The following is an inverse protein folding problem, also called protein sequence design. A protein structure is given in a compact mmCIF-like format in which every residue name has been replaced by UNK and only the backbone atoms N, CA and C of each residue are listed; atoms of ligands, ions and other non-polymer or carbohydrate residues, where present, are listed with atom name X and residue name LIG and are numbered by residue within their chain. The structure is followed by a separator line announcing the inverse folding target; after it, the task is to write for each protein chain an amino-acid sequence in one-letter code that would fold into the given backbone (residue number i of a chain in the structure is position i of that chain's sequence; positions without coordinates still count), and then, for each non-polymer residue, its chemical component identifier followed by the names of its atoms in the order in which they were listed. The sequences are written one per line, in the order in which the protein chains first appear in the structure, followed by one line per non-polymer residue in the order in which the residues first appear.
data_IF_745895635336
#
_entry.id   IF_745895635336
#
_cell.length_a   1.000
_cell.length_b   1.000
_cell.length_c   1.000
_cell.angle_alpha   90.00
_cell.angle_beta   90.00
_cell.angle_gamma   90.00
#
_symmetry.space_group_name_H-M   'P 1'
#
loop_
_entity.id
_entity.type
_entity.pdbx_description
1 polymer ?
#
# COMPACT_ATOMS: atom_id res chain seq x y z
N UNK A 1 40.38 -44.89 -6.47
CA UNK A 1 39.36 -45.96 -6.15
C UNK A 1 38.28 -45.23 -5.18
N UNK A 2 39.02 -44.23 -4.86
CA UNK A 2 38.25 -43.66 -3.52
C UNK A 2 36.80 -42.22 -4.13
N UNK A 3 37.35 -41.45 -5.58
CA UNK A 3 36.53 -40.89 -6.49
C UNK A 3 35.48 -42.19 -7.10
N UNK A 4 35.44 -42.89 -7.59
CA UNK A 4 34.66 -43.51 -8.08
C UNK A 4 33.48 -44.42 -7.24
N UNK A 5 33.77 -44.70 -5.20
CA UNK A 5 33.03 -44.45 -4.73
C UNK A 5 31.98 -44.09 -4.28
N UNK A 6 32.68 -42.49 -4.40
CA UNK A 6 31.96 -40.94 -3.76
C UNK A 6 30.68 -40.66 -5.17
N UNK A 7 31.33 -41.04 -6.11
CA UNK A 7 30.50 -40.60 -7.54
C UNK A 7 29.33 -41.45 -7.65
N UNK A 8 29.51 -42.62 -7.24
CA UNK A 8 28.44 -44.09 -7.18
C UNK A 8 27.11 -43.66 -6.11
N UNK A 9 27.71 -43.13 -4.33
CA UNK A 9 27.23 -42.96 -3.70
C UNK A 9 25.71 -41.38 -4.29
N UNK A 10 26.73 -40.48 -4.96
CA UNK A 10 26.25 -38.92 -5.44
C UNK A 10 24.78 -39.29 -6.72
N UNK A 11 25.11 -40.16 -7.35
CA UNK A 11 24.46 -40.70 -8.64
C UNK A 11 23.10 -41.71 -8.44
N UNK A 12 22.73 -41.83 -7.14
CA UNK A 12 21.95 -42.89 -6.02
C UNK A 12 21.28 -42.36 -5.79
N UNK A 13 19.93 -42.21 -5.30
CA UNK A 13 18.96 -41.63 -4.15
C UNK A 13 19.48 -42.36 -2.57
N UNK A 14 18.74 -41.50 -2.11
CA UNK A 14 18.61 -41.96 -0.24
C UNK A 14 18.13 -43.39 -0.22
N UNK A 15 17.13 -44.14 -1.31
CA UNK A 15 16.39 -45.51 -1.24
C UNK A 15 17.40 -46.65 -1.97
N UNK A 16 18.77 -45.99 -2.26
CA UNK A 16 19.71 -46.53 -3.48
C UNK A 16 18.91 -46.47 -4.81
N UNK A 17 18.11 -46.12 -5.19
CA UNK A 17 17.74 -46.01 -6.76
C UNK A 17 18.51 -45.42 -7.53
N UNK A 18 18.72 -45.54 -8.57
CA UNK A 18 19.21 -44.27 -9.71
C UNK A 18 18.77 -43.00 -10.08
N UNK A 19 19.44 -41.71 -9.37
CA UNK A 19 18.76 -40.35 -9.96
C UNK A 19 18.26 -40.21 -11.55
N UNK A 20 17.23 -39.94 -11.89
CA UNK A 20 16.82 -39.71 -13.10
C UNK A 20 16.52 -38.44 -13.14
N UNK A 21 17.37 -37.91 -14.29
CA UNK A 21 17.42 -36.60 -14.41
C UNK A 21 16.96 -36.67 -15.94
N UNK A 22 15.66 -35.55 -16.09
CA UNK A 22 14.90 -34.99 -17.80
C UNK A 22 15.97 -33.86 -18.12
N UNK A 23 16.16 -33.38 -18.75
CA UNK A 23 17.07 -32.67 -19.42
C UNK A 23 16.02 -32.07 -20.63
N UNK A 24 15.91 -30.64 -20.88
CA UNK A 24 15.13 -30.13 -21.83
C UNK A 24 16.21 -28.96 -22.62
N UNK A 25 17.06 -29.44 -23.60
CA UNK A 25 17.95 -28.83 -24.82
C UNK A 25 17.48 -26.93 -24.54
N UNK A 26 16.63 -26.40 -25.23
CA UNK A 26 15.90 -25.86 -25.60
C UNK A 26 15.38 -24.63 -24.59
N UNK A 27 15.04 -25.36 -23.22
CA UNK A 27 15.00 -24.65 -21.92
C UNK A 27 16.16 -24.30 -21.62
N UNK A 28 17.29 -25.06 -21.39
CA UNK A 28 18.59 -24.61 -20.89
C UNK A 28 19.23 -23.65 -21.79
N UNK A 29 19.11 -23.53 -23.28
CA UNK A 29 19.85 -22.94 -23.95
C UNK A 29 19.27 -21.25 -23.95
N UNK A 30 17.51 -20.90 -23.75
CA UNK A 30 17.19 -20.07 -23.37
C UNK A 30 17.47 -19.38 -22.08
N UNK A 31 17.95 -20.66 -20.72
CA UNK A 31 18.16 -19.73 -19.65
C UNK A 31 19.67 -19.45 -19.35
N UNK A 32 20.47 -20.15 -20.10
CA UNK A 32 21.66 -20.00 -20.41
C UNK A 32 21.64 -18.19 -21.04
N UNK A 33 21.30 -17.52 -22.00
CA UNK A 33 20.44 -16.91 -22.66
C UNK A 33 20.66 -15.11 -21.74
N UNK A 34 19.68 -15.99 -21.03
CA UNK A 34 19.11 -14.69 -20.21
C UNK A 34 20.30 -14.35 -18.55
N UNK A 35 20.97 -15.99 -18.94
CA UNK A 35 21.93 -15.87 -17.83
C UNK A 35 23.69 -14.71 -17.95
N UNK A 36 23.43 -14.70 -19.20
CA UNK A 36 24.80 -14.23 -19.96
C UNK A 36 24.40 -12.77 -19.79
N UNK A 37 22.92 -12.64 -20.52
CA UNK A 37 22.65 -11.40 -20.25
C UNK A 37 22.63 -10.35 -18.89
N UNK A 38 22.06 -11.06 -17.92
CA UNK A 38 22.12 -10.72 -16.77
C UNK A 38 23.00 -10.37 -15.95
N UNK A 39 24.04 -11.04 -16.22
CA UNK A 39 25.74 -11.39 -16.03
C UNK A 39 26.88 -10.05 -16.81
N UNK A 40 25.79 -9.73 -17.76
CA UNK A 40 27.01 -8.74 -18.51
C UNK A 40 26.60 -7.78 -17.73
N UNK A 41 27.66 -6.92 -17.82
CA UNK A 41 27.94 -4.82 -17.13
C UNK A 41 26.86 -4.37 -17.01
N UNK A 42 26.00 -4.23 -18.07
CA UNK A 42 24.84 -3.29 -18.21
C UNK A 42 23.57 -4.20 -17.77
N UNK A 43 23.74 -4.91 -17.66
CA UNK A 43 22.46 -6.12 -17.22
C UNK A 43 22.71 -6.10 -15.78
N UNK A 44 23.38 -6.10 -15.47
CA UNK A 44 23.98 -6.43 -13.55
C UNK A 44 23.37 -4.96 -13.23
N UNK A 45 24.04 -3.64 -13.79
CA UNK A 45 23.60 -2.13 -13.68
C UNK A 45 22.00 -2.02 -13.71
N UNK A 46 21.17 -2.36 -14.66
CA UNK A 46 19.94 -2.26 -14.58
C UNK A 46 18.98 -2.99 -13.44
N UNK A 47 19.67 -4.10 -13.08
CA UNK A 47 19.28 -5.11 -12.15
C UNK A 47 19.95 -4.92 -10.96
N UNK A 48 20.53 -4.21 -10.45
CA UNK A 48 21.01 -3.08 -9.33
C UNK A 48 20.21 -1.81 -9.32
N UNK A 49 19.90 -1.52 -10.21
CA UNK A 49 19.18 -0.11 -9.59
C UNK A 49 17.27 -0.32 -9.93
N UNK A 50 17.03 -1.61 -10.46
CA UNK A 50 15.35 -2.31 -10.67
C UNK A 50 15.40 -2.72 -8.92
N UNK A 51 16.59 -3.09 -8.16
CA UNK A 51 15.97 -3.28 -6.41
C UNK A 51 16.03 -2.27 -6.25
N UNK A 52 16.73 -0.98 -6.07
CA UNK A 52 16.69 -0.04 -5.53
C UNK A 52 15.53 0.67 -5.54
N UNK A 53 15.12 1.02 -6.93
CA UNK A 53 13.91 1.75 -7.46
C UNK A 53 12.18 0.95 -7.42
N UNK A 54 12.51 -0.36 -8.47
CA UNK A 54 11.08 -0.73 -8.70
C UNK A 54 10.04 -1.74 -7.57
N UNK A 55 11.41 -2.72 -7.19
CA UNK A 55 11.41 -3.53 -6.32
C UNK A 55 10.73 -3.08 -5.07
N UNK A 56 10.69 -1.94 -4.21
CA UNK A 56 10.39 -1.16 -2.84
C UNK A 56 9.13 -0.70 -3.06
N UNK A 57 9.19 -0.27 -3.73
CA UNK A 57 7.64 0.35 -4.78
C UNK A 57 6.25 -1.09 -4.75
N UNK A 58 6.41 -2.15 -5.67
CA UNK A 58 5.61 -2.90 -5.33
C UNK A 58 5.76 -3.84 -3.89
N UNK A 59 6.98 -3.68 -3.15
CA UNK A 59 6.77 -4.81 -2.12
C UNK A 59 5.75 -3.88 -0.86
N UNK A 60 6.00 -2.57 -0.87
CA UNK A 60 4.92 -1.64 0.15
C UNK A 60 3.64 -1.57 -1.22
N UNK A 61 3.62 -1.31 -1.96
CA UNK A 61 2.08 -1.33 -2.53
C UNK A 61 1.32 -3.23 -2.39
N UNK A 62 2.38 -4.50 -1.86
CA UNK A 62 1.91 -5.39 -1.56
C UNK A 62 1.44 -5.46 0.49
N UNK A 63 2.59 -4.76 0.93
CA UNK A 63 2.87 -4.70 2.47
C UNK A 63 1.64 -4.26 2.65
N UNK A 64 2.27 -2.58 2.44
CA UNK A 64 1.09 -1.44 3.30
C UNK A 64 0.11 -1.10 2.52
N UNK A 65 -0.30 -1.09 1.25
CA UNK A 65 -1.81 -0.77 0.59
C UNK A 65 -2.75 -2.16 0.33
N UNK A 66 -2.06 -3.59 1.18
CA UNK A 66 -2.61 -4.91 0.71
C UNK A 66 -3.07 -5.31 -1.01
N UNK A 67 -2.45 -4.64 -1.70
CA UNK A 67 -3.11 -4.64 -3.15
C UNK A 67 -2.43 -6.06 -3.71
N UNK A 68 -3.32 -6.84 -4.05
CA UNK A 68 -2.96 -8.42 -4.59
C UNK A 68 -3.62 -8.70 -5.39
N UNK A 69 -4.85 -7.72 -5.97
CA UNK A 69 -5.52 -8.29 -7.33
C UNK A 69 -6.38 -6.59 -7.88
N UNK A 70 -6.45 -6.43 -8.55
CA UNK A 70 -7.10 -5.50 -9.87
C UNK A 70 -8.23 -5.89 -9.00
N UNK A 71 -9.63 -4.64 -9.49
CA UNK A 71 -11.04 -5.23 -9.15
C UNK A 71 -11.31 -4.72 -10.87
N UNK A 72 -10.96 -3.75 -11.22
CA UNK A 72 -11.65 -3.79 -12.73
C UNK A 72 -10.87 -4.93 -13.69
N UNK A 73 -11.61 -5.33 -14.85
CA UNK A 73 -11.42 -5.69 -16.38
C UNK A 73 -10.72 -4.59 -17.52
N UNK A 74 -10.37 -4.81 -18.36
CA UNK A 74 -10.07 -4.50 -19.58
C UNK A 74 -8.41 -3.78 -18.83
N UNK A 75 -8.03 -3.45 -20.31
CA UNK A 75 -6.57 -3.14 -20.01
C UNK A 75 -6.46 -1.58 -19.49
N UNK A 76 -7.54 -0.43 -20.56
CA UNK A 76 -7.40 0.72 -19.93
C UNK A 76 -8.05 0.86 -18.38
N UNK A 77 -9.05 -0.09 -17.86
CA UNK A 77 -9.37 0.44 -16.45
C UNK A 77 -7.89 -0.23 -15.31
N UNK A 78 -7.67 -1.40 -15.84
CA UNK A 78 -6.62 -1.71 -14.76
C UNK A 78 -5.27 -1.09 -15.08
N UNK A 79 -4.93 0.25 -16.00
CA UNK A 79 -3.96 0.99 -16.23
C UNK A 79 -4.24 2.12 -15.05
N UNK A 80 -5.36 2.19 -15.12
CA UNK A 80 -6.29 3.86 -14.36
C UNK A 80 -5.86 3.40 -12.78
N UNK A 81 -6.48 2.08 -12.36
CA UNK A 81 -6.45 1.58 -11.40
C UNK A 81 -5.17 1.69 -10.70
N UNK A 82 -4.25 1.01 -11.39
CA UNK A 82 -2.76 0.95 -10.55
C UNK A 82 -2.07 2.51 -10.84
N UNK A 83 -2.60 3.15 -12.00
CA UNK A 83 -2.04 4.38 -11.90
C UNK A 83 -2.73 5.40 -10.37
N UNK A 84 -3.88 5.24 -9.89
CA UNK A 84 -4.48 5.43 -8.76
C UNK A 84 -3.37 4.89 -7.67
N UNK A 85 -3.48 3.64 -7.96
CA UNK A 85 -2.32 3.13 -6.46
C UNK A 85 -0.82 3.76 -6.64
N UNK A 86 -0.48 3.90 -7.41
CA UNK A 86 0.94 4.75 -7.23
C UNK A 86 0.93 6.23 -7.02
N UNK A 87 -0.23 7.00 -7.48
CA UNK A 87 -0.49 8.34 -6.99
C UNK A 87 -0.76 8.48 -5.59
N UNK A 88 -1.84 7.44 -5.02
CA UNK A 88 -2.36 7.45 -3.22
C UNK A 88 -0.06 7.29 -2.76
N UNK A 89 0.27 6.17 -2.94
CA UNK A 89 1.67 6.03 -2.79
C UNK A 89 2.39 6.92 -2.74
N UNK A 90 2.96 8.16 -3.98
CA UNK A 90 3.35 9.41 -3.45
C UNK A 90 2.67 10.46 -2.11
N UNK A 91 1.35 10.43 -2.53
CA UNK A 91 0.51 11.60 -1.84
C UNK A 91 1.07 11.10 -0.32
N UNK A 92 0.92 9.56 0.32
CA UNK A 92 1.30 9.25 1.60
C UNK A 92 2.89 9.56 1.62
N UNK A 93 3.98 9.22 1.03
CA UNK A 93 5.48 10.07 0.80
C UNK A 93 5.26 11.17 1.25
N UNK A 94 4.51 12.44 0.31
CA UNK A 94 4.06 13.89 0.67
C UNK A 94 3.55 13.87 1.65
N UNK A 95 2.63 13.32 1.97
CA UNK A 95 1.97 14.13 3.35
C UNK A 95 3.07 13.72 5.18
N UNK A 96 3.70 12.25 5.07
CA UNK A 96 4.75 12.15 5.88
C UNK A 96 5.64 13.22 6.06
N UNK A 97 6.17 13.53 4.56
CA UNK A 97 7.05 14.80 4.66
C UNK A 97 6.95 15.72 4.88
N UNK A 98 5.69 16.51 4.78
CA UNK A 98 4.86 17.87 5.52
C UNK A 98 4.37 17.59 7.45
N UNK A 99 4.23 16.34 7.74
CA UNK A 99 4.35 16.01 9.16
C UNK A 99 5.04 16.47 9.69
N UNK A 100 4.28 17.78 10.77
CA UNK A 100 5.54 18.61 11.20
C UNK A 100 6.10 18.22 12.86
N UNK A 101 6.37 16.89 12.74
CA UNK A 101 7.13 16.28 13.27
C UNK A 101 9.05 16.97 13.85
N UNK A 102 9.18 18.00 13.07
CA UNK A 102 10.50 18.45 13.14
C UNK A 102 10.21 20.03 13.68
N UNK A 103 9.00 20.42 14.37
CA UNK A 103 8.75 21.82 15.19
C UNK A 103 7.49 21.32 16.40
N UNK A 104 8.67 21.94 17.38
CA UNK A 104 7.47 21.68 18.47
C UNK A 104 6.34 22.74 18.15
N UNK A 105 5.44 22.38 17.48
CA UNK A 105 4.12 22.88 17.39
C UNK A 105 3.19 22.71 18.39
N UNK A 106 2.83 23.03 19.95
CA UNK A 106 2.09 23.41 20.58
C UNK A 106 0.45 23.51 20.03
N UNK A 107 -0.47 22.60 19.82
CA UNK A 107 -1.64 22.40 19.07
C UNK A 107 -2.56 23.62 19.24
N UNK A 108 -2.26 24.33 18.43
CA UNK A 108 -3.47 25.55 18.69
C UNK A 108 -4.58 25.22 19.24
N UNK A 109 -4.70 25.99 20.25
CA UNK A 109 -6.19 25.98 21.10
C UNK A 109 -6.81 26.32 20.22
N UNK A 110 -7.35 26.09 19.14
CA UNK A 110 -8.86 26.77 17.93
C UNK A 110 -9.71 25.73 18.35
N UNK A 111 -9.53 23.98 17.68
CA UNK A 111 -10.48 23.21 17.85
C UNK A 111 -11.12 23.18 19.39
N UNK A 112 -11.36 23.87 20.18
CA UNK A 112 -11.63 24.12 21.52
C UNK A 112 -12.61 25.32 21.17
N UNK A 113 -12.02 26.16 20.25
CA UNK A 113 -13.06 27.83 20.77
C UNK A 113 -13.93 27.06 19.16
N UNK A 114 -13.63 26.12 18.34
CA UNK A 114 -14.78 26.46 17.28
C UNK A 114 -15.83 25.24 17.76
N UNK A 115 -15.90 24.45 18.56
CA UNK A 115 -16.87 23.41 18.74
C UNK A 115 -17.54 24.43 20.26
N UNK A 116 -16.86 25.33 20.76
CA UNK A 116 -17.63 26.31 21.97
C UNK A 116 -18.58 26.85 20.82
N UNK A 117 -18.01 27.69 20.15
CA UNK A 117 -19.26 28.38 18.74
C UNK A 117 -20.16 27.45 18.51
N UNK A 118 -19.69 26.54 17.89
CA UNK A 118 -20.96 25.69 17.32
C UNK A 118 -21.73 25.25 18.55
N UNK A 119 -21.39 25.27 19.61
CA UNK A 119 -22.41 24.58 21.10
C UNK A 119 -23.28 25.69 20.87
N UNK A 120 -23.08 27.09 21.20
CA UNK A 120 -23.51 28.04 21.43
C UNK A 120 -24.66 28.45 20.75
N UNK A 121 -24.56 28.52 19.25
CA UNK A 121 -25.18 28.81 18.10
C UNK A 121 -26.28 27.53 18.45
N UNK A 122 -26.39 26.16 18.41
CA UNK A 122 -27.10 25.42 18.87
C UNK A 122 -28.12 25.89 19.98
N UNK A 123 -27.47 25.73 20.94
CA UNK A 123 -28.06 25.52 21.84
C UNK A 123 -28.98 27.47 21.98
N UNK A 124 -28.69 28.39 21.49
CA UNK A 124 -29.32 29.70 21.61
C UNK A 124 -30.50 29.55 20.23
N UNK A 125 -30.67 28.51 19.04
CA UNK A 125 -31.56 28.18 18.44
C UNK A 125 -32.54 27.42 18.88
N UNK A 126 -32.36 26.40 20.04
CA UNK A 126 -33.30 25.65 20.75
C UNK A 126 -34.22 26.67 21.49
N UNK A 127 -33.41 27.60 22.39
CA UNK A 127 -34.29 28.44 23.18
C UNK A 127 -35.01 29.31 22.25
N UNK A 128 -34.68 29.87 21.11
CA UNK A 128 -35.63 30.94 20.07
C UNK A 128 -36.66 30.12 19.66
N UNK A 129 -36.34 28.44 19.55
CA UNK A 129 -37.54 27.81 19.37
C UNK A 129 -38.66 27.48 20.20
N UNK A 130 -37.97 27.38 21.07
CA UNK A 130 -39.36 27.40 22.41
C UNK A 130 -39.88 28.57 23.17
N UNK A 131 -39.34 29.29 22.17
CA UNK A 131 -39.81 30.84 22.75
C UNK A 131 -40.94 31.17 21.54
N UNK A 132 -40.83 30.25 20.62
CA UNK A 132 -42.50 30.80 19.62
C UNK A 132 -43.38 29.68 20.15
N UNK A 133 -42.80 28.04 20.84
CA UNK A 133 -43.27 27.54 21.12
C UNK A 133 -45.09 27.64 22.48
N UNK A 134 -45.39 28.92 22.86
CA UNK A 134 -45.84 28.85 23.46
C UNK A 134 -47.20 29.41 23.31
N UNK A 135 -48.27 28.40 23.62
CA UNK A 135 -49.51 28.78 23.48
C UNK A 135 -50.10 30.45 24.02
N UNK A 136 -50.39 31.15 23.91
CA UNK A 136 -51.14 32.61 24.41
C UNK A 136 -52.07 32.24 24.30
N UNK A 137 -52.54 31.62 25.73
CA UNK A 137 -53.34 31.66 26.27
C UNK A 137 -54.01 33.02 27.18
N UNK A 138 -54.06 34.27 26.20
CA UNK A 138 -55.00 35.24 26.89
C UNK A 138 -56.40 35.28 27.35
N UNK A 139 -56.50 34.78 28.95
CA UNK A 139 -57.83 35.34 29.60
C UNK A 139 -57.95 36.65 29.89
N UNK A 140 -58.94 37.06 29.40
CA UNK A 140 -59.57 38.89 29.37
C UNK A 140 -60.53 38.55 30.61
N UNK A 141 -60.00 38.68 31.55
CA UNK A 141 -61.61 39.08 32.36
C UNK A 141 -62.13 40.78 32.77
N UNK A 142 -63.18 41.04 32.14
CA UNK A 142 -63.58 42.39 31.86
C UNK A 142 -64.42 43.09 34.02
N UNK A 143 -63.32 43.42 34.26
CA UNK A 143 -64.25 44.02 35.25
C UNK A 143 -64.79 45.69 35.55
#
# INVERSE_FOLDING_TARGET
MIMYKELEKLSKTESGRQKQIHYNPTWNYFKELIKEELHSEEGSRIYAKRKTDVEPVFGRLKSVFGVRRVHVRGNQAVQTEIGFLFMSMNLTKLAKNLDPKNSNTQKPHSDFFILIVFKTEITVWFYLKLLFAQPLVFTFSSY
#
